data_IF_083203937772
#
_entry.id   IF_083203937772
#
_cell.length_a   1.000
_cell.length_b   1.000
_cell.length_c   1.000
_cell.angle_alpha   90.00
_cell.angle_beta   90.00
_cell.angle_gamma   90.00
#
_symmetry.space_group_name_H-M   'P 1'
#
loop_
_entity.id
_entity.type
_entity.pdbx_description
1 polymer ?
#
# COMPACT_ATOMS: atom_id res chain seq x y z
N UNK A 1 15.40 -62.72 16.25
CA UNK A 1 16.09 -61.75 16.84
C UNK A 1 17.30 -61.64 16.20
N UNK A 2 16.76 -59.92 15.37
CA UNK A 2 17.84 -60.04 14.62
C UNK A 2 17.82 -58.54 13.98
N UNK A 3 18.98 -57.70 14.80
CA UNK A 3 18.96 -56.36 15.02
C UNK A 3 18.30 -55.06 14.07
N UNK A 4 18.32 -54.05 14.66
CA UNK A 4 18.14 -52.64 14.04
C UNK A 4 18.89 -52.02 12.89
N UNK A 5 17.53 -51.96 11.92
CA UNK A 5 18.43 -51.04 10.90
C UNK A 5 18.58 -49.83 11.03
N UNK A 6 19.93 -49.14 11.54
CA UNK A 6 19.92 -47.83 11.98
C UNK A 6 19.44 -46.98 10.36
N UNK A 7 18.19 -46.40 10.73
CA UNK A 7 17.88 -45.51 9.22
C UNK A 7 18.51 -44.09 9.33
N UNK A 8 19.41 -43.90 8.99
CA UNK A 8 20.63 -42.10 8.98
C UNK A 8 19.46 -41.58 8.66
N UNK A 9 19.18 -40.67 9.74
CA UNK A 9 18.11 -39.18 9.21
C UNK A 9 19.65 -38.46 8.05
N UNK A 10 18.73 -37.59 6.95
CA UNK A 10 19.64 -37.43 6.51
C UNK A 10 18.96 -36.16 6.62
N UNK A 11 20.07 -35.60 7.73
CA UNK A 11 20.38 -33.99 7.60
C UNK A 11 20.48 -33.16 6.98
N UNK A 12 19.22 -32.89 6.05
CA UNK A 12 19.60 -31.99 4.88
C UNK A 12 19.85 -30.64 5.88
N UNK A 13 21.24 -30.05 6.08
CA UNK A 13 21.80 -29.42 6.25
C UNK A 13 21.25 -27.90 5.10
N UNK A 14 20.23 -27.45 5.21
CA UNK A 14 19.61 -26.40 4.44
C UNK A 14 20.73 -24.95 4.81
N UNK A 15 21.38 -24.49 3.81
CA UNK A 15 22.20 -23.69 3.68
C UNK A 15 21.13 -22.65 4.14
N UNK A 16 21.47 -21.82 5.16
CA UNK A 16 20.90 -20.89 5.80
C UNK A 16 21.38 -19.76 5.05
N UNK A 17 20.99 -19.13 3.40
CA UNK A 17 21.16 -18.59 3.00
C UNK A 17 20.47 -17.17 3.73
N UNK A 18 20.98 -16.00 4.29
CA UNK A 18 20.25 -14.68 5.13
C UNK A 18 19.30 -14.36 4.01
N UNK A 19 18.02 -14.92 4.87
CA UNK A 19 16.60 -14.67 4.26
C UNK A 19 16.83 -13.16 4.84
N UNK A 20 16.38 -12.49 3.45
CA UNK A 20 16.35 -10.46 3.67
C UNK A 20 15.74 -10.74 4.80
N UNK A 21 15.88 -9.73 5.80
CA UNK A 21 15.32 -9.73 7.30
C UNK A 21 13.87 -9.60 6.82
N UNK A 22 13.03 -9.47 7.43
CA UNK A 22 11.65 -9.77 7.12
C UNK A 22 10.63 -7.88 7.42
N UNK A 23 10.63 -7.62 6.26
CA UNK A 23 10.12 -6.32 5.78
C UNK A 23 9.07 -5.71 6.52
N UNK A 24 8.26 -6.53 7.71
CA UNK A 24 7.71 -6.11 8.94
C UNK A 24 7.39 -7.20 9.58
N UNK A 25 7.49 -7.02 11.35
CA UNK A 25 7.24 -7.67 11.84
C UNK A 25 6.50 -7.43 13.22
N UNK A 26 5.34 -8.42 13.62
CA UNK A 26 4.62 -8.23 14.71
C UNK A 26 4.93 -6.85 15.50
N UNK A 27 5.83 -7.11 16.18
CA UNK A 27 6.83 -6.07 17.18
C UNK A 27 6.99 -4.87 16.96
N UNK A 28 6.96 -4.71 15.31
CA UNK A 28 6.53 -3.31 14.64
C UNK A 28 5.65 -2.57 14.49
N UNK A 29 4.85 -3.45 15.31
CA UNK A 29 3.51 -2.96 15.28
C UNK A 29 3.17 -2.17 16.88
N UNK A 30 3.45 -2.77 17.71
CA UNK A 30 3.14 -2.86 19.19
C UNK A 30 3.21 -1.41 19.50
N UNK A 31 4.03 -0.52 19.43
CA UNK A 31 4.48 1.00 19.72
C UNK A 31 2.83 1.59 19.55
N UNK A 32 2.12 1.55 18.46
CA UNK A 32 1.45 1.77 17.53
C UNK A 32 -0.35 1.62 17.67
N UNK A 33 -0.26 0.35 18.09
CA UNK A 33 -1.69 -0.43 18.36
C UNK A 33 -1.62 -1.52 19.30
N UNK A 34 -2.80 -1.63 19.60
CA UNK A 34 -2.61 -3.53 20.17
C UNK A 34 -3.44 -4.05 19.08
N UNK A 35 -3.13 -5.05 18.50
CA UNK A 35 -3.47 -5.62 18.08
C UNK A 35 -2.85 -7.31 18.67
N UNK A 36 -4.31 -8.17 18.05
CA UNK A 36 -3.48 -9.64 18.35
C UNK A 36 -2.56 -10.59 17.66
N UNK A 37 -1.72 -10.81 18.14
CA UNK A 37 -0.53 -11.49 17.38
C UNK A 37 -0.70 -11.96 16.19
N UNK A 38 -1.85 -13.06 15.73
CA UNK A 38 -2.83 -13.55 14.88
C UNK A 38 -2.93 -13.05 14.10
N UNK A 39 -3.78 -11.75 14.35
CA UNK A 39 -4.16 -10.97 13.47
C UNK A 39 -2.96 -9.87 12.84
N UNK A 40 -2.35 -9.38 13.41
CA UNK A 40 -0.94 -8.94 13.24
C UNK A 40 -0.68 -9.52 11.83
N UNK A 41 0.04 -10.65 12.09
CA UNK A 41 0.40 -11.62 11.06
C UNK A 41 -0.11 -11.69 9.80
N UNK A 42 -1.59 -11.94 9.92
CA UNK A 42 -2.25 -11.96 8.58
C UNK A 42 -2.33 -10.99 7.96
N UNK A 43 -2.68 -9.31 8.45
CA UNK A 43 -2.68 -8.20 8.24
C UNK A 43 -1.03 -7.69 7.41
N UNK A 44 -0.17 -8.41 7.73
CA UNK A 44 1.30 -8.37 7.58
C UNK A 44 1.61 -9.65 6.24
N UNK A 45 1.14 -10.09 6.24
CA UNK A 45 1.06 -11.18 5.14
C UNK A 45 0.50 -10.59 3.89
N UNK A 46 -0.93 -10.42 4.05
CA UNK A 46 -1.74 -9.77 2.96
C UNK A 46 -1.25 -8.48 2.70
N UNK A 47 -0.54 -7.70 3.56
CA UNK A 47 0.25 -5.59 3.17
C UNK A 47 1.44 -6.52 2.19
N UNK A 48 1.91 -7.84 2.40
CA UNK A 48 3.24 -8.05 1.38
C UNK A 48 2.99 -8.68 0.49
N UNK A 49 1.53 -9.46 0.83
CA UNK A 49 1.31 -9.83 -0.94
C UNK A 49 1.00 -8.62 -2.04
N UNK A 50 0.05 -8.08 -1.37
CA UNK A 50 0.17 -6.60 -1.78
C UNK A 50 0.74 -5.88 -2.73
N UNK A 51 1.97 -5.81 -1.78
CA UNK A 51 2.93 -4.93 -2.42
C UNK A 51 3.89 -4.73 -3.31
N UNK A 52 3.80 -6.96 -2.55
CA UNK A 52 4.86 -7.26 -3.62
C UNK A 52 3.93 -7.80 -5.44
N UNK A 53 3.08 -7.65 -5.43
CA UNK A 53 2.14 -7.74 -6.70
C UNK A 53 2.40 -6.20 -7.71
N UNK A 54 2.59 -5.49 -6.81
CA UNK A 54 2.81 -4.32 -7.41
C UNK A 54 3.54 -3.61 -7.22
N UNK A 55 5.03 -3.91 -6.81
CA UNK A 55 6.87 -3.70 -6.68
C UNK A 55 7.40 -5.01 -6.36
N UNK A 56 7.27 -5.81 -7.28
CA UNK A 56 8.59 -7.44 -7.19
C UNK A 56 9.99 -7.23 -6.66
N UNK A 57 10.38 -5.94 -6.59
CA UNK A 57 11.58 -5.55 -6.44
C UNK A 57 11.91 -6.02 -5.33
N UNK A 58 10.94 -5.34 -4.11
CA UNK A 58 10.94 -5.30 -2.45
C UNK A 58 11.26 -6.40 -2.06
N UNK A 59 11.20 -7.97 -2.87
CA UNK A 59 11.10 -8.93 -2.20
C UNK A 59 12.88 -9.59 -3.16
N UNK A 60 13.34 -8.56 -3.35
CA UNK A 60 14.64 -9.46 -4.35
C UNK A 60 15.98 -9.26 -2.78
N UNK A 61 16.91 -10.41 -3.15
CA UNK A 61 17.89 -10.34 -2.32
C UNK A 61 18.60 -8.94 -2.13
N UNK A 62 19.08 -8.33 -3.46
CA UNK A 62 19.85 -7.36 -3.88
C UNK A 62 18.93 -6.01 -4.07
N UNK A 63 17.62 -6.00 -2.95
CA UNK A 63 16.56 -4.65 -2.65
C UNK A 63 17.80 -3.74 -1.58
N UNK A 64 17.88 -2.36 -2.04
CA UNK A 64 18.44 -1.28 -1.71
C UNK A 64 18.03 -1.24 -0.02
N UNK A 65 19.45 -1.65 1.12
CA UNK A 65 18.85 -1.43 2.48
C UNK A 65 18.65 -0.07 2.82
N UNK A 66 19.00 1.21 2.19
CA UNK A 66 18.31 2.60 2.50
C UNK A 66 17.01 2.66 2.36
N UNK A 67 16.54 1.79 1.20
CA UNK A 67 15.00 1.76 0.69
C UNK A 67 13.97 1.06 1.75
N UNK A 68 14.50 -0.01 2.27
CA UNK A 68 13.42 -1.03 2.81
C UNK A 68 13.26 0.24 4.40
N UNK A 69 13.53 0.98 5.12
CA UNK A 69 12.62 1.37 5.59
C UNK A 69 11.70 2.39 5.16
N UNK A 70 12.19 2.73 4.10
CA UNK A 70 10.51 3.61 3.21
C UNK A 70 9.66 2.43 3.28
N UNK A 71 9.69 1.40 2.50
CA UNK A 71 8.95 0.18 2.45
C UNK A 71 8.09 0.19 3.48
N UNK A 72 9.01 -0.06 4.99
CA UNK A 72 8.42 -0.51 5.93
C UNK A 72 7.80 0.33 6.69
N UNK A 73 7.59 1.87 6.26
CA UNK A 73 7.25 3.01 6.78
C UNK A 73 5.34 2.93 5.65
N UNK A 74 5.63 2.46 4.64
CA UNK A 74 4.42 2.21 4.00
C UNK A 74 2.84 1.05 4.09
N UNK A 75 4.15 -0.10 4.49
CA UNK A 75 3.31 -1.43 5.03
C UNK A 75 3.13 -0.79 6.35
N UNK A 76 3.38 -0.62 7.33
CA UNK A 76 3.20 -0.20 8.95
C UNK A 76 1.54 0.83 8.52
N UNK A 77 1.45 1.82 8.01
CA UNK A 77 0.78 2.66 7.34
C UNK A 77 -0.37 2.17 6.98
N UNK A 78 -0.62 1.67 6.02
CA UNK A 78 -1.45 0.79 5.43
C UNK A 78 -2.21 -0.29 6.57
N UNK A 79 -0.91 -1.17 7.84
CA UNK A 79 -1.78 -2.32 8.31
C UNK A 79 -2.43 -1.32 9.41
N UNK A 80 -2.16 0.15 9.99
CA UNK A 80 -2.54 0.61 11.03
C UNK A 80 -3.92 0.74 10.98
N UNK A 81 -3.80 1.88 9.56
CA UNK A 81 -5.08 2.49 8.68
C UNK A 81 -6.25 1.21 8.75
N UNK A 82 -5.70 -0.34 8.12
CA UNK A 82 -7.03 -0.92 7.54
C UNK A 82 -7.54 -1.35 8.92
N UNK A 83 -6.68 -1.95 10.16
CA UNK A 83 -7.09 -2.07 11.55
C UNK A 83 -8.16 -0.79 12.17
N UNK A 84 -7.80 0.32 11.70
CA UNK A 84 -8.76 1.02 12.42
C UNK A 84 -10.22 0.90 11.45
N UNK A 85 -10.26 1.00 10.11
CA UNK A 85 -11.11 0.53 9.16
C UNK A 85 -12.03 -0.71 9.81
N UNK A 86 -11.48 -1.35 10.42
CA UNK A 86 -12.39 -2.55 10.91
C UNK A 86 -13.19 -2.60 12.08
N UNK A 87 -12.85 -1.04 12.66
CA UNK A 87 -13.42 -1.11 14.03
C UNK A 87 -14.68 -0.11 13.66
N UNK A 88 -15.70 -0.12 12.73
CA UNK A 88 -16.72 -0.22 12.80
C UNK A 88 -17.61 1.42 13.69
N UNK A 89 -16.31 1.80 13.97
CA UNK A 89 -16.84 3.09 13.92
C UNK A 89 -17.33 4.16 13.16
N UNK A 90 -18.24 5.05 13.79
CA UNK A 90 -18.87 6.04 12.85
C UNK A 90 -18.32 7.27 13.66
N UNK A 91 -17.01 7.87 13.15
CA UNK A 91 -17.03 9.17 13.42
C UNK A 91 -17.03 10.65 12.99
N UNK A 92 -17.26 11.55 13.88
CA UNK A 92 -18.09 12.70 13.39
C UNK A 92 -17.31 14.01 13.57
N UNK A 93 -15.86 14.37 12.82
CA UNK A 93 -15.67 15.51 12.91
C UNK A 93 -15.99 16.88 12.88
N UNK A 94 -16.35 17.70 13.51
CA UNK A 94 -17.03 19.08 13.52
C UNK A 94 -16.27 20.18 13.67
N UNK A 95 -15.60 20.82 12.55
CA UNK A 95 -14.99 22.19 12.37
C UNK A 95 -15.44 23.31 11.82
N UNK A 96 -16.11 24.25 12.79
CA UNK A 96 -17.32 25.38 12.89
C UNK A 96 -18.05 24.78 12.12
N UNK A 97 -18.69 25.63 11.30
CA UNK A 97 -19.98 25.46 10.31
C UNK A 97 -19.51 23.85 9.40
N UNK A 98 -18.59 23.41 9.44
CA UNK A 98 -18.58 21.78 8.57
C UNK A 98 -18.58 20.91 9.47
N UNK A 99 -19.19 20.04 8.86
CA UNK A 99 -19.69 18.55 9.39
C UNK A 99 -19.42 17.55 8.78
N UNK A 100 -18.25 16.98 9.18
CA UNK A 100 -18.30 15.44 8.45
C UNK A 100 -18.40 14.40 9.01
N UNK A 101 -19.34 13.56 8.80
CA UNK A 101 -19.16 12.30 9.34
C UNK A 101 -18.42 11.35 8.28
N UNK A 102 -17.60 10.76 9.34
CA UNK A 102 -16.39 9.47 8.38
C UNK A 102 -17.15 8.31 8.86
N UNK A 103 -17.58 7.67 7.61
CA UNK A 103 -18.02 6.55 8.13
C UNK A 103 -16.76 5.33 7.43
N UNK A 104 -16.53 4.90 8.62
CA UNK A 104 -15.50 3.75 8.94
C UNK A 104 -16.19 1.83 8.81
N UNK A 105 -17.54 1.99 8.17
CA UNK A 105 -18.02 0.48 8.04
C UNK A 105 -18.54 0.10 7.34
N UNK A 106 -18.05 1.34 6.17
CA UNK A 106 -17.49 0.61 4.25
C UNK A 106 -16.13 0.23 4.73
N UNK A 107 -15.23 -0.91 4.57
CA UNK A 107 -13.57 -1.01 4.33
C UNK A 107 -13.92 -0.16 3.15
N UNK A 108 -12.73 0.01 2.69
CA UNK A 108 -12.38 0.77 1.74
C UNK A 108 -11.76 -0.41 0.66
N UNK A 109 -11.52 -0.22 -0.99
CA UNK A 109 -12.01 -1.35 -1.53
C UNK A 109 -10.62 -1.67 -1.62
N UNK A 110 -9.67 -1.47 -1.20
CA UNK A 110 -8.12 -1.65 -1.28
C UNK A 110 -7.30 -1.45 -0.22
N UNK A 111 -6.33 -1.76 0.44
CA UNK A 111 -5.62 -1.67 1.64
C UNK A 111 -4.79 -0.71 1.58
N UNK A 112 -3.99 -0.25 0.56
CA UNK A 112 -2.89 0.64 0.35
C UNK A 112 -4.14 2.06 -0.77
N UNK A 113 -2.92 3.17 -0.96
CA UNK A 113 -3.22 3.92 -0.97
C UNK A 113 -3.08 4.18 -2.72
N UNK A 114 -3.30 4.99 -3.43
CA UNK A 114 -3.23 5.09 -4.56
C UNK A 114 -1.24 5.80 -4.77
N UNK A 115 -1.51 6.26 -4.49
CA UNK A 115 -0.77 7.17 -3.59
C UNK A 115 0.71 6.44 -3.22
N UNK A 116 0.22 5.51 -2.45
CA UNK A 116 1.55 4.41 -1.99
C UNK A 116 1.89 3.44 -2.70
N UNK A 117 0.41 2.64 -3.73
CA UNK A 117 1.26 2.46 -4.88
C UNK A 117 1.94 2.75 -5.77
N UNK A 118 1.44 4.31 -6.33
CA UNK A 118 2.77 4.85 -7.10
C UNK A 118 4.12 5.05 -6.69
N UNK A 119 4.38 5.31 -5.18
CA UNK A 119 5.58 5.46 -4.56
C UNK A 119 6.45 3.75 -4.43
N UNK A 120 5.53 2.83 -4.50
CA UNK A 120 5.95 1.39 -4.32
C UNK A 120 6.29 0.90 -6.12
N UNK A 121 5.81 1.27 -6.70
CA UNK A 121 5.97 1.35 -8.16
C UNK A 121 7.36 1.66 -8.55
N UNK A 122 7.38 3.42 -8.19
CA UNK A 122 8.48 3.83 -8.08
C UNK A 122 9.72 3.43 -7.96
N UNK A 123 10.35 2.65 -6.79
CA UNK A 123 11.29 2.04 -6.10
C UNK A 123 11.81 0.82 -6.95
N UNK A 124 10.65 0.68 -7.68
CA UNK A 124 11.32 -0.72 -8.88
C UNK A 124 10.98 -0.39 -10.40
N UNK A 125 11.43 1.23 -10.45
CA UNK A 125 11.67 1.83 -11.95
C UNK A 125 12.95 2.04 -11.47
N UNK A 126 13.92 1.44 -12.92
CA UNK A 126 15.23 1.13 -12.96
C UNK A 126 15.43 2.74 -12.91
N UNK A 127 16.35 3.83 -12.30
CA UNK A 127 16.72 5.39 -12.07
C UNK A 127 16.98 5.25 -13.74
N UNK A 128 16.92 6.47 -13.68
CA UNK A 128 18.03 7.35 -14.91
C UNK A 128 18.15 7.46 -16.14
N UNK A 129 16.81 6.22 -16.58
CA UNK A 129 16.56 6.93 -18.35
C UNK A 129 15.48 7.52 -18.83
N UNK A 130 15.73 8.81 -19.22
CA UNK A 130 14.66 9.67 -19.46
C UNK A 130 13.31 8.77 -20.54
N UNK A 131 12.50 8.84 -19.35
CA UNK A 131 11.21 7.56 -20.22
C UNK A 131 10.68 8.81 -21.52
N UNK A 132 10.13 8.47 -22.26
CA UNK A 132 9.22 9.12 -23.12
C UNK A 132 7.99 9.35 -22.52
N UNK A 133 7.96 10.87 -22.40
CA UNK A 133 6.94 11.32 -22.18
C UNK A 133 6.59 12.41 -23.11
N UNK A 134 4.96 12.61 -23.14
CA UNK A 134 3.90 13.37 -24.20
C UNK A 134 3.54 14.56 -23.80
N UNK A 135 3.59 15.45 -23.54
CA UNK A 135 2.96 16.33 -23.50
C UNK A 135 1.83 17.01 -24.22
N UNK A 136 0.51 16.81 -24.16
CA UNK A 136 -0.35 16.97 -24.87
C UNK A 136 -0.92 18.57 -24.40
N UNK A 137 -0.43 18.96 -25.35
CA UNK A 137 -0.80 21.02 -25.58
C UNK A 137 -2.04 20.96 -26.29
N UNK A 138 -3.00 20.26 -26.07
CA UNK A 138 -4.69 20.42 -26.68
C UNK A 138 -5.13 21.18 -25.16
N UNK A 139 -5.62 21.84 -25.28
CA UNK A 139 -6.62 22.44 -23.92
C UNK A 139 -7.22 21.50 -23.77
N UNK A 140 -7.79 20.51 -22.39
CA UNK A 140 -8.48 19.95 -21.95
C UNK A 140 -9.73 19.85 -22.69
N UNK A 141 -10.05 18.84 -23.23
CA UNK A 141 -12.17 18.96 -23.92
C UNK A 141 -12.39 19.80 -22.86
N UNK A 142 -12.89 20.81 -22.74
CA UNK A 142 -13.94 21.71 -21.98
C UNK A 142 -15.04 21.24 -21.81
N UNK A 143 -15.48 21.23 -20.52
CA UNK A 143 -16.59 20.53 -20.02
C UNK A 143 -18.03 20.91 -21.19
N UNK A 144 -18.44 19.44 -21.71
CA UNK A 144 -19.36 19.34 -22.93
C UNK A 144 -20.76 20.15 -22.02
N UNK A 145 -20.86 21.41 -21.73
CA UNK A 145 -21.96 22.48 -21.58
C UNK A 145 -22.69 21.35 -22.18
N UNK A 146 -23.92 21.63 -21.47
CA UNK A 146 -25.25 21.31 -22.01
C UNK A 146 -25.89 23.12 -23.28
N UNK A 147 -26.23 23.17 -24.03
CA UNK A 147 -26.86 24.21 -24.84
C UNK A 147 -27.30 25.37 -23.51
N UNK A 148 -27.89 24.83 -22.57
CA UNK A 148 -28.45 25.73 -21.18
C UNK A 148 -27.44 26.25 -21.01
N UNK A 149 -26.20 25.70 -20.29
CA UNK A 149 -24.69 26.41 -19.88
C UNK A 149 -24.19 27.14 -20.70
N UNK A 150 -24.16 26.80 -22.18
CA UNK A 150 -23.60 28.11 -23.43
C UNK A 150 -24.39 29.10 -23.52
N UNK A 151 -25.67 29.24 -23.06
CA UNK A 151 -26.67 30.14 -23.35
C UNK A 151 -26.17 30.73 -22.06
N UNK A 152 -26.48 30.40 -20.88
CA UNK A 152 -26.05 30.83 -19.57
C UNK A 152 -24.46 31.72 -19.70
N UNK A 153 -23.70 31.33 -20.12
CA UNK A 153 -22.26 31.82 -20.40
C UNK A 153 -22.01 32.82 -21.46
N UNK A 154 -23.36 33.05 -22.35
CA UNK A 154 -23.37 33.65 -23.07
C UNK A 154 -23.83 35.41 -23.33
N UNK A 155 -24.75 35.21 -21.63
CA UNK A 155 -25.06 36.77 -21.21
C UNK A 155 -24.29 37.35 -20.84
N UNK A 156 -23.13 36.88 -20.55
CA UNK A 156 -22.10 37.69 -19.58
C UNK A 156 -21.19 38.39 -20.46
N UNK A 157 -21.07 37.83 -21.55
CA UNK A 157 -19.65 38.14 -22.70
C UNK A 157 -20.42 39.79 -23.91
N UNK A 158 -21.27 40.44 -23.32
CA UNK A 158 -21.60 41.93 -23.90
C UNK A 158 -21.45 42.73 -23.01
N UNK A 159 -20.19 43.23 -23.49
CA UNK A 159 -20.21 45.14 -23.50
C UNK A 159 -19.46 45.27 -24.60
#
# INVERSE_FOLDING_TARGET
MLPAVVTHEREAATMTEPQPAPLLTPDDLKNFATIAPAKAQEMIDDAIGEAAFHAPCILKPDFPAHLRGFVKSKLRGAVLRWNEAGTGAVTTQQTMSYGQTVDTRQPRKGMFFQAEIDQLKQLCRTGDEGGAFVIDLFPPAGPRLSARELFERGLDATW
#
